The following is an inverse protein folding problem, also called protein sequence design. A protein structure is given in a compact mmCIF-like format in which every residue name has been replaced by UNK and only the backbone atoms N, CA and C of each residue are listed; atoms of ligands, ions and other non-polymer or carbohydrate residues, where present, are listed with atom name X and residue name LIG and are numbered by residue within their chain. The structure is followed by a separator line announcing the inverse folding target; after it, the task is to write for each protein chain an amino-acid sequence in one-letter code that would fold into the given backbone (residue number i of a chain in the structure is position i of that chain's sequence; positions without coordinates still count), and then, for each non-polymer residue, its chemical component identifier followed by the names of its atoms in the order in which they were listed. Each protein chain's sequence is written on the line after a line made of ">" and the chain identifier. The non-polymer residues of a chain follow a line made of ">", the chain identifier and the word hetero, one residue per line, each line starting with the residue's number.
data_IF_447493757201
#
_entry.id   IF_447493757201
#
_cell.length_a   1.000
_cell.length_b   1.000
_cell.length_c   1.000
_cell.angle_alpha   90.00
_cell.angle_beta   90.00
_cell.angle_gamma   90.00
#
_symmetry.space_group_name_H-M   'P 1'
#
loop_
_entity.id
_entity.type
_entity.pdbx_description
1 polymer ?
#
# COMPACT_ATOMS: atom_id res chain seq x y z
N UNK A 1 31.72 -9.64 -7.71
CA UNK A 1 30.60 -10.46 -7.10
C UNK A 1 29.62 -8.85 -6.85
N UNK A 2 28.59 -8.80 -7.18
CA UNK A 2 27.95 -10.20 -7.78
C UNK A 2 25.94 -9.95 -7.03
N UNK A 3 25.84 -8.55 -6.79
CA UNK A 3 24.51 -8.38 -6.66
C UNK A 3 23.73 -8.15 -7.46
N UNK A 4 22.85 -8.86 -7.52
CA UNK A 4 21.57 -9.35 -7.89
C UNK A 4 20.70 -9.57 -7.07
N UNK A 5 19.62 -8.82 -7.07
CA UNK A 5 18.52 -8.79 -6.43
C UNK A 5 17.04 -7.96 -6.89
N UNK A 6 16.62 -8.18 -7.68
CA UNK A 6 15.37 -7.78 -8.35
C UNK A 6 14.53 -8.63 -8.58
N UNK A 7 13.22 -8.38 -7.50
CA UNK A 7 12.16 -8.69 -7.30
C UNK A 7 11.09 -10.18 -7.64
N UNK A 8 10.45 -10.47 -6.81
CA UNK A 8 9.84 -11.75 -6.97
C UNK A 8 10.73 -13.41 -6.56
N UNK A 9 10.29 -13.68 -5.90
CA UNK A 9 10.95 -15.24 -5.19
C UNK A 9 10.30 -16.04 -6.70
N UNK A 10 9.35 -16.13 -6.81
CA UNK A 10 8.92 -17.38 -7.53
C UNK A 10 9.23 -17.33 -9.14
N UNK A 11 9.46 -16.01 -9.96
CA UNK A 11 10.69 -15.80 -11.01
C UNK A 11 10.82 -14.45 -10.59
N UNK A 12 12.19 -14.17 -10.55
CA UNK A 12 12.97 -13.14 -10.55
C UNK A 12 13.32 -12.89 -12.21
N UNK A 13 12.80 -11.39 -12.62
CA UNK A 13 13.08 -11.73 -14.26
C UNK A 13 14.50 -11.52 -14.97
N UNK A 14 15.71 -12.61 -14.28
CA UNK A 14 16.95 -13.49 -14.84
C UNK A 14 17.26 -14.19 -13.68
N UNK A 15 16.50 -15.17 -13.27
CA UNK A 15 16.66 -16.58 -12.83
C UNK A 15 16.08 -17.65 -13.20
N UNK A 16 17.37 -17.93 -14.43
CA UNK A 16 17.04 -19.11 -15.17
C UNK A 16 17.47 -20.38 -14.32
N UNK A 17 18.27 -20.24 -13.62
CA UNK A 17 18.72 -21.32 -12.61
C UNK A 17 18.54 -21.67 -11.47
N UNK A 18 17.22 -21.78 -11.17
CA UNK A 18 16.57 -22.53 -10.41
C UNK A 18 15.96 -24.15 -10.50
N UNK A 19 16.23 -24.89 -9.34
CA UNK A 19 15.55 -26.05 -9.29
C UNK A 19 13.85 -26.05 -9.09
N UNK A 20 13.26 -26.88 -9.58
CA UNK A 20 12.35 -27.12 -9.57
C UNK A 20 11.53 -27.25 -7.84
N UNK A 21 12.67 -27.78 -7.01
CA UNK A 21 12.72 -27.98 -5.57
C UNK A 21 12.30 -26.15 -5.35
N UNK A 22 13.09 -25.19 -5.22
CA UNK A 22 13.52 -24.44 -5.00
C UNK A 22 12.33 -23.49 -4.92
N UNK A 23 11.66 -23.59 -6.48
CA UNK A 23 10.52 -22.91 -6.59
C UNK A 23 9.46 -23.19 -6.35
N UNK A 24 9.45 -24.50 -5.60
CA UNK A 24 7.93 -25.11 -5.06
C UNK A 24 8.02 -24.61 -3.75
N UNK A 25 9.29 -24.32 -3.43
CA UNK A 25 9.59 -24.04 -1.34
C UNK A 25 9.14 -22.26 -1.95
N UNK A 26 9.90 -21.33 -3.22
CA UNK A 26 9.98 -19.97 -2.70
C UNK A 26 7.96 -19.81 -3.13
N UNK A 27 7.10 -20.55 -3.82
CA UNK A 27 5.89 -20.74 -4.21
C UNK A 27 5.25 -21.11 -2.88
N UNK A 28 4.79 -21.96 -1.99
CA UNK A 28 4.73 -22.35 -0.43
C UNK A 28 4.72 -21.69 0.28
N UNK A 29 5.46 -20.19 0.70
CA UNK A 29 5.82 -19.11 1.17
C UNK A 29 4.84 -18.01 1.10
N UNK A 30 3.91 -18.26 -0.03
CA UNK A 30 3.24 -16.91 -0.22
C UNK A 30 1.52 -17.80 -0.40
N UNK A 31 0.90 -16.41 -0.26
CA UNK A 31 0.98 -15.10 -0.08
C UNK A 31 2.24 -15.02 1.26
N UNK A 32 2.83 -14.16 1.34
CA UNK A 32 3.91 -14.20 2.54
C UNK A 32 3.10 -12.87 3.09
N UNK A 33 3.41 -13.02 4.37
CA UNK A 33 2.62 -12.27 5.48
C UNK A 33 4.02 -10.67 5.00
N UNK A 34 3.35 -9.59 5.30
CA UNK A 34 4.27 -8.13 5.66
C UNK A 34 4.38 -7.66 6.83
N UNK A 35 5.64 -7.94 7.21
CA UNK A 35 6.22 -7.64 8.57
C UNK A 35 5.58 -6.00 8.83
N UNK A 36 5.34 -5.85 10.26
CA UNK A 36 4.53 -4.87 10.67
C UNK A 36 3.04 -4.63 10.12
N UNK A 37 2.41 -5.13 9.76
CA UNK A 37 1.24 -4.58 8.70
C UNK A 37 -0.11 -6.10 8.64
N UNK A 38 0.36 -6.60 9.98
CA UNK A 38 -0.15 -8.01 9.70
C UNK A 38 -0.95 -7.72 11.89
N UNK A 39 -1.71 -8.26 12.12
CA UNK A 39 -2.54 -8.35 13.62
C UNK A 39 -1.44 -9.60 14.12
N UNK A 40 -0.70 -9.61 15.11
CA UNK A 40 -0.57 -10.53 16.21
C UNK A 40 -1.56 -11.21 16.68
N UNK A 41 -1.75 -12.47 15.84
CA UNK A 41 -2.90 -13.22 16.60
C UNK A 41 -2.04 -14.40 16.76
N UNK A 42 -2.37 -15.58 17.50
CA UNK A 42 -1.52 -16.78 18.23
C UNK A 42 -1.77 -17.77 17.55
N UNK A 43 -1.29 -18.45 17.12
CA UNK A 43 -0.96 -19.51 16.41
C UNK A 43 -1.90 -19.96 15.28
N UNK A 44 -1.90 -19.31 13.77
CA UNK A 44 -2.95 -20.02 13.13
C UNK A 44 -3.11 -19.09 11.50
N UNK A 45 -3.56 -19.50 10.61
CA UNK A 45 -3.85 -19.33 9.56
C UNK A 45 -4.96 -18.08 9.60
N UNK A 46 -4.73 -16.73 8.34
CA UNK A 46 -6.20 -16.24 8.62
C UNK A 46 -6.39 -15.05 9.34
N UNK A 47 -5.17 -14.74 9.79
CA UNK A 47 -4.97 -13.03 10.72
C UNK A 47 -4.96 -11.57 9.90
N UNK A 48 -5.88 -11.31 10.17
CA UNK A 48 -6.10 -9.56 9.47
C UNK A 48 -4.53 -9.25 9.16
N UNK A 49 -4.91 -8.00 8.17
CA UNK A 49 -3.90 -7.51 7.78
C UNK A 49 -2.85 -7.80 6.13
N UNK A 50 -1.99 -7.14 6.10
CA UNK A 50 -1.43 -7.25 4.68
C UNK A 50 -0.45 -8.62 4.11
N UNK A 51 -0.64 -9.17 3.23
CA UNK A 51 0.45 -10.16 2.84
C UNK A 51 0.64 -9.56 1.23
N UNK A 52 1.68 -10.08 1.09
CA UNK A 52 2.50 -10.07 -0.36
C UNK A 52 2.19 -11.11 -1.01
N UNK A 53 1.79 -11.00 -2.20
CA UNK A 53 0.98 -12.50 -3.35
C UNK A 53 1.81 -13.02 -3.88
N UNK A 54 3.41 -12.23 -3.80
CA UNK A 54 4.27 -12.81 -5.12
C UNK A 54 3.77 -12.65 -6.43
N UNK A 55 4.50 -13.67 -7.18
CA UNK A 55 4.29 -14.29 -8.98
C UNK A 55 4.61 -12.39 -9.91
N UNK A 56 5.05 -12.17 -9.44
CA UNK A 56 4.86 -10.77 -10.12
C UNK A 56 5.65 -11.05 -11.80
N UNK A 57 5.26 -10.39 -12.65
CA UNK A 57 5.47 -11.14 -14.21
C UNK A 57 6.40 -9.83 -14.77
N UNK A 58 7.21 -10.23 -15.73
CA UNK A 58 7.68 -9.31 -16.97
C UNK A 58 7.11 -8.26 -17.33
N UNK A 59 5.35 -9.02 -17.44
CA UNK A 59 4.51 -7.78 -18.26
C UNK A 59 3.53 -7.01 -17.26
N UNK A 60 4.48 -7.46 -15.97
CA UNK A 60 4.05 -6.28 -14.68
C UNK A 60 5.65 -5.61 -14.46
N UNK A 61 6.35 -5.71 -15.05
CA UNK A 61 7.94 -5.11 -14.61
C UNK A 61 8.20 -5.71 -13.29
N UNK A 62 8.11 -6.98 -13.03
CA UNK A 62 8.10 -7.65 -11.60
C UNK A 62 7.38 -6.37 -10.54
N UNK A 63 6.39 -6.30 -10.93
CA UNK A 63 5.57 -5.32 -9.45
C UNK A 63 4.50 -5.71 -8.82
N UNK A 64 4.64 -5.47 -7.77
CA UNK A 64 4.17 -5.73 -5.95
C UNK A 64 2.95 -5.69 -6.10
N UNK A 65 1.69 -7.07 -6.14
CA UNK A 65 0.57 -6.97 -5.74
C UNK A 65 0.34 -7.68 -4.25
N UNK A 66 -0.61 -7.14 -3.67
CA UNK A 66 -0.42 -7.45 -2.13
C UNK A 66 -2.44 -8.12 -1.83
N UNK A 67 -2.47 -9.03 -0.74
CA UNK A 67 -3.69 -8.97 -0.27
C UNK A 67 -3.60 -8.34 0.61
N UNK A 68 -4.97 -7.75 1.05
CA UNK A 68 -5.65 -6.98 2.51
C UNK A 68 -6.58 -7.80 3.10
N UNK A 69 -5.90 -8.75 4.17
CA UNK A 69 -7.44 -9.61 5.01
C UNK A 69 -7.94 -8.43 5.64
N UNK A 70 -9.29 -8.63 5.78
CA UNK A 70 -9.91 -7.55 6.68
C UNK A 70 -11.64 -7.84 6.53
N UNK A 71 -12.39 -7.62 7.86
CA UNK A 71 -13.98 -8.03 8.28
C UNK A 71 -14.86 -7.36 7.22
N UNK A 72 -14.28 -6.37 6.44
CA UNK A 72 -15.15 -6.02 5.55
C UNK A 72 -15.26 -6.83 4.31
N UNK A 73 -14.43 -7.71 4.11
CA UNK A 73 -13.84 -8.15 2.57
C UNK A 73 -12.70 -8.14 2.55
N UNK A 74 -11.55 -9.23 1.98
CA UNK A 74 -10.48 -8.88 1.06
C UNK A 74 -10.31 -8.13 -0.05
N UNK A 75 -9.22 -7.26 -0.22
CA UNK A 75 -8.87 -6.44 -1.09
C UNK A 75 -7.64 -7.40 -1.66
N UNK A 76 -7.67 -7.35 -3.18
CA UNK A 76 -6.62 -8.29 -3.82
C UNK A 76 -5.80 -6.11 -4.39
N UNK A 77 -4.90 -5.92 -4.01
CA UNK A 77 -4.63 -4.33 -4.56
C UNK A 77 -3.36 -4.70 -5.38
N UNK A 78 -3.62 -4.43 -6.96
CA UNK A 78 -3.03 -4.94 -8.14
C UNK A 78 -2.89 -6.22 -8.50
N UNK A 79 -2.86 -6.55 -9.74
CA UNK A 79 -3.17 -7.69 -10.41
C UNK A 79 -1.70 -8.38 -10.33
N UNK A 80 -1.67 -9.33 -9.46
CA UNK A 80 -0.58 -10.85 -9.44
C UNK A 80 -0.69 -11.41 -11.13
N UNK A 81 0.42 -12.29 -11.48
CA UNK A 81 -0.29 -13.35 -12.68
C UNK A 81 -0.96 -13.98 -11.86
N UNK A 82 -2.47 -14.78 -12.33
CA UNK A 82 -2.94 -15.78 -12.35
C UNK A 82 -2.24 -17.13 -12.22
N UNK A 83 -3.06 -17.75 -10.91
CA UNK A 83 -1.93 -19.65 -10.85
C UNK A 83 -3.39 -19.75 -9.96
N UNK A 84 -3.98 -21.19 -10.18
CA UNK A 84 -4.57 -21.61 -9.23
C UNK A 84 -3.82 -22.11 -7.76
N UNK A 85 -2.78 -22.19 -8.00
CA UNK A 85 -1.97 -22.62 -6.87
C UNK A 85 -2.41 -21.42 -5.57
N UNK A 86 -2.00 -19.75 -6.24
CA UNK A 86 -2.15 -18.74 -5.36
C UNK A 86 -3.57 -18.74 -4.91
N UNK A 87 -4.54 -18.93 -6.37
CA UNK A 87 -6.07 -18.87 -6.09
C UNK A 87 -6.67 -19.34 -4.71
N UNK A 88 -6.00 -20.84 -4.62
CA UNK A 88 -6.98 -21.75 -3.94
C UNK A 88 -5.98 -21.57 -2.28
N UNK A 89 -5.09 -20.44 -2.15
CA UNK A 89 -4.90 -19.68 -1.16
C UNK A 89 -5.27 -18.56 -0.38
N UNK A 90 -5.56 -17.73 -1.66
CA UNK A 90 -6.19 -16.54 -1.49
C UNK A 90 -7.80 -17.39 -0.95
N UNK A 91 -8.42 -18.24 -1.65
CA UNK A 91 -9.57 -18.69 -0.93
C UNK A 91 -9.12 -19.30 0.61
N UNK A 92 -8.50 -20.23 1.12
CA UNK A 92 -8.02 -20.55 2.19
C UNK A 92 -8.10 -18.86 3.50
N UNK A 93 -7.82 -18.01 2.95
CA UNK A 93 -8.03 -16.80 3.25
C UNK A 93 -9.23 -15.79 3.48
N UNK A 94 -9.76 -16.46 2.91
CA UNK A 94 -11.51 -15.85 2.97
C UNK A 94 -11.84 -14.98 1.37
N UNK A 95 -10.87 -15.54 0.71
CA UNK A 95 -10.93 -14.86 -1.10
C UNK A 95 -10.44 -13.53 -1.24
N UNK A 96 -11.67 -13.46 -2.05
CA UNK A 96 -11.21 -11.55 -2.72
C UNK A 96 -12.43 -10.99 -3.16
N UNK A 97 -12.44 -10.25 -2.21
CA UNK A 97 -14.16 -9.28 -2.31
C UNK A 97 -13.82 -8.19 -3.64
N UNK A 98 -12.93 -7.67 -3.41
CA UNK A 98 -12.66 -6.36 -4.14
C UNK A 98 -10.75 -6.20 -4.42
N UNK A 99 -11.09 -5.81 -5.60
CA UNK A 99 -9.66 -5.96 -6.66
C UNK A 99 -9.65 -4.45 -7.26
N UNK A 100 -8.50 -3.87 -6.03
CA UNK A 100 -8.57 -2.29 -6.41
C UNK A 100 -7.01 -2.47 -7.09
N UNK A 101 -6.81 -1.80 -8.46
CA UNK A 101 -5.85 -1.25 -9.71
C UNK A 101 -5.31 -0.29 -9.43
N UNK A 102 -4.66 -0.20 -9.25
CA UNK A 102 -3.65 1.33 -8.91
C UNK A 102 -3.72 2.47 -10.14
N UNK A 103 -3.24 1.47 -11.71
CA UNK A 103 -3.00 1.91 -12.99
C UNK A 103 -3.46 1.11 -13.50
N UNK A 104 -3.37 1.66 -14.56
CA UNK A 104 -3.39 0.35 -15.82
C UNK A 104 -2.36 -0.52 -16.44
N UNK A 105 -0.98 -0.30 -16.08
CA UNK A 105 0.30 -0.41 -16.52
C UNK A 105 0.12 -2.05 -15.67
N UNK A 106 -0.63 -2.26 -14.26
CA UNK A 106 -0.51 -3.29 -13.25
C UNK A 106 -2.07 -3.98 -13.34
N UNK A 107 -2.43 -4.32 -14.35
CA UNK A 107 -3.66 -4.38 -14.62
C UNK A 107 -3.76 -6.16 -15.12
N UNK A 108 -2.73 -7.08 -15.36
CA UNK A 108 -2.22 -8.43 -15.76
C UNK A 108 -3.19 -9.26 -15.31
N UNK A 109 -3.90 -9.92 -15.96
CA UNK A 109 -4.97 -11.04 -15.78
C UNK A 109 -6.32 -10.70 -14.83
N UNK A 110 -6.46 -9.54 -14.27
CA UNK A 110 -7.06 -8.92 -13.73
C UNK A 110 -9.04 -9.47 -14.09
N UNK A 111 -9.05 -10.26 -15.46
CA UNK A 111 -10.25 -10.68 -15.74
C UNK A 111 -10.31 -11.98 -14.98
N UNK A 112 -9.14 -13.04 -15.00
CA UNK A 112 -9.30 -14.32 -14.42
C UNK A 112 -9.65 -14.40 -13.00
N UNK A 113 -8.66 -13.21 -11.92
CA UNK A 113 -8.88 -12.95 -10.83
C UNK A 113 -10.48 -13.11 -10.28
N UNK A 114 -10.82 -11.78 -11.08
CA UNK A 114 -12.53 -10.81 -10.63
C UNK A 114 -13.43 -12.40 -11.49
N UNK A 115 -13.27 -13.36 -12.55
CA UNK A 115 -13.92 -14.55 -13.00
C UNK A 115 -13.72 -15.25 -11.87
N UNK A 116 -12.43 -15.79 -10.77
CA UNK A 116 -12.76 -16.88 -9.90
C UNK A 116 -13.05 -16.60 -9.01
N UNK A 117 -12.87 -15.08 -8.39
CA UNK A 117 -13.48 -14.55 -6.72
C UNK A 117 -15.25 -14.21 -6.93
N UNK A 118 -15.30 -13.94 -8.13
CA UNK A 118 -16.75 -13.13 -8.25
C UNK A 118 -16.38 -11.38 -7.92
N UNK A 119 -15.25 -11.47 -7.80
CA UNK A 119 -14.30 -10.07 -6.96
C UNK A 119 -14.80 -8.58 -8.22
N UNK A 120 -15.23 -7.51 -7.60
CA UNK A 120 -15.45 -6.64 -7.41
C UNK A 120 -14.17 -5.92 -7.95
N UNK A 121 -14.27 -5.54 -9.46
CA UNK A 121 -12.54 -4.49 -9.63
C UNK A 121 -12.99 -3.01 -9.98
N UNK A 122 -12.14 -1.68 -9.20
CA UNK A 122 -12.15 -0.77 -8.85
C UNK A 122 -10.95 -0.22 -9.42
N UNK A 123 -11.37 0.68 -10.71
CA UNK A 123 -9.83 1.25 -11.55
C UNK A 123 -10.37 2.68 -11.87
N UNK A 124 -9.70 3.75 -11.45
CA UNK A 124 -9.92 4.75 -12.20
C UNK A 124 -10.16 5.07 -13.40
N UNK A 125 -11.50 6.01 -14.01
CA UNK A 125 -11.90 6.12 -15.20
C UNK A 125 -11.40 6.24 -16.28
N UNK A 126 -9.91 7.22 -15.92
CA UNK A 126 -8.73 7.83 -16.47
C UNK A 126 -7.87 6.28 -16.95
N UNK A 127 -7.70 5.55 -16.58
CA UNK A 127 -7.45 4.20 -16.86
C UNK A 127 -7.94 3.16 -17.40
N UNK A 128 -9.37 3.44 -17.76
CA UNK A 128 -9.82 2.73 -18.38
C UNK A 128 -9.85 2.41 -20.22
N UNK A 129 -9.49 1.07 -20.70
CA UNK A 129 -9.66 0.94 -21.89
C UNK A 129 -10.03 -0.41 -22.44
N UNK A 130 -10.66 -0.50 -23.46
CA UNK A 130 -10.98 -1.53 -23.97
C UNK A 130 -9.51 -2.75 -24.47
N UNK A 131 -8.56 -2.49 -25.02
CA UNK A 131 -7.57 -2.84 -25.30
C UNK A 131 -7.01 -4.17 -24.04
N UNK A 132 -7.16 -3.39 -22.68
CA UNK A 132 -6.56 -3.87 -21.64
C UNK A 132 -8.16 -4.88 -20.88
N UNK A 133 -9.11 -4.87 -21.07
CA UNK A 133 -10.81 -5.29 -21.24
C UNK A 133 -11.00 -4.52 -19.59
N UNK A 134 -10.18 -3.45 -19.32
CA UNK A 134 -10.58 -2.57 -18.38
C UNK A 134 -11.73 -1.31 -18.69
N UNK A 135 -12.14 -1.72 -19.39
CA UNK A 135 -13.34 -1.28 -19.77
C UNK A 135 -14.70 -1.56 -18.96
N UNK A 136 -14.49 -3.38 -18.80
CA UNK A 136 -15.39 -3.95 -18.01
C UNK A 136 -15.58 -4.13 -16.33
N UNK A 137 -14.28 -3.01 -15.67
CA UNK A 137 -14.85 -2.83 -14.70
C UNK A 137 -15.72 -2.77 -14.25
N UNK A 138 -16.43 -3.12 -12.82
CA UNK A 138 -17.33 -2.77 -12.00
C UNK A 138 -17.49 -1.28 -11.64
N UNK A 139 -16.31 -0.91 -10.66
CA UNK A 139 -16.12 0.63 -10.38
C UNK A 139 -15.57 0.94 -11.09
N UNK A 140 -15.72 2.52 -11.68
CA UNK A 140 -14.76 3.43 -12.16
C UNK A 140 -15.16 4.48 -11.30
N UNK A 141 -13.70 4.98 -10.52
CA UNK A 141 -13.83 5.83 -10.04
C UNK A 141 -13.70 7.38 -10.68
N UNK A 142 -14.34 8.46 -10.39
CA UNK A 142 -14.64 9.71 -11.16
C UNK A 142 -14.50 10.95 -10.75
N UNK A 143 -14.08 11.76 -11.08
CA UNK A 143 -13.18 13.32 -10.32
C UNK A 143 -12.15 12.65 -9.51
N UNK A 144 -12.29 13.96 -8.73
CA UNK A 144 -10.54 13.91 -8.02
C UNK A 144 -10.67 13.24 -6.30
N UNK A 145 -11.92 12.66 -6.23
CA UNK A 145 -11.89 11.68 -4.85
C UNK A 145 -11.70 13.32 -3.34
N UNK A 146 -11.04 11.97 -2.08
CA UNK A 146 -11.02 10.83 -2.31
C UNK A 146 -12.02 10.05 -2.38
N UNK A 147 -12.01 8.53 -2.16
CA UNK A 147 -13.70 7.29 -1.80
C UNK A 147 -13.05 6.58 -0.87
N UNK A 148 -14.14 6.12 -0.42
CA UNK A 148 -13.82 5.12 0.78
C UNK A 148 -14.74 3.78 0.34
N UNK A 149 -14.78 3.05 0.96
CA UNK A 149 -15.86 1.87 0.93
C UNK A 149 -16.53 2.14 2.19
N UNK A 150 -17.53 2.52 2.53
CA UNK A 150 -18.84 2.27 3.07
C UNK A 150 -19.10 1.32 3.81
N UNK A 151 -19.98 1.34 5.27
CA UNK A 151 -20.60 0.59 5.73
C UNK A 151 -21.30 -0.76 5.03
N UNK A 152 -22.05 -0.36 3.69
CA UNK A 152 -22.69 -0.78 3.07
C UNK A 152 -21.10 -2.03 2.08
N UNK A 153 -20.19 -1.59 2.30
CA UNK A 153 -19.59 -2.18 1.32
C UNK A 153 -19.64 -1.61 -0.09
N UNK A 154 -20.08 -0.22 -0.31
CA UNK A 154 -19.70 0.75 -1.63
C UNK A 154 -19.10 1.69 -1.35
N UNK A 155 -18.37 1.42 -2.82
CA UNK A 155 -17.37 2.36 -3.17
C UNK A 155 -17.77 3.74 -3.61
N UNK A 156 -17.73 4.68 -2.74
CA UNK A 156 -18.32 6.47 -2.57
C UNK A 156 -17.37 7.14 -2.24
N UNK A 157 -17.31 8.45 -3.24
CA UNK A 157 -16.67 9.35 -2.68
C UNK A 157 -16.95 9.88 -1.31
N UNK A 158 -15.71 10.27 -0.40
CA UNK A 158 -15.92 10.99 0.67
C UNK A 158 -16.56 12.29 0.70
N UNK A 159 -17.44 11.89 2.00
CA UNK A 159 -18.07 13.17 2.23
C UNK A 159 -17.12 14.65 2.89
N UNK A 160 -16.06 13.82 3.12
CA UNK A 160 -14.70 14.75 4.43
C UNK A 160 -13.59 14.62 3.34
N UNK A 161 -13.02 15.92 3.54
CA UNK A 161 -11.97 16.29 3.35
C UNK A 161 -10.43 15.29 3.15
N UNK A 162 -9.42 15.19 2.71
CA UNK A 162 -8.10 14.15 3.03
C UNK A 162 -7.91 13.90 4.89
N UNK A 163 -7.99 15.36 5.38
CA UNK A 163 -7.34 15.10 6.93
C UNK A 163 -8.75 14.45 7.64
N UNK A 164 -9.59 14.52 7.27
CA UNK A 164 -11.04 14.09 8.29
C UNK A 164 -11.13 12.48 7.79
N UNK A 165 -10.84 12.23 6.82
CA UNK A 165 -10.71 10.63 6.47
C UNK A 165 -9.76 9.88 7.30
N UNK A 166 -8.16 10.44 7.23
CA UNK A 166 -7.47 9.86 7.67
C UNK A 166 -7.50 9.96 9.75
N UNK A 167 -8.17 10.83 10.29
CA UNK A 167 -8.44 11.18 11.41
C UNK A 167 -9.45 9.81 11.94
N UNK A 168 -10.71 9.23 11.30
CA UNK A 168 -11.47 8.63 11.26
C UNK A 168 -11.09 7.19 11.21
N UNK A 169 -10.25 6.71 10.81
CA UNK A 169 -9.66 5.56 10.75
C UNK A 169 -8.48 4.78 12.14
N UNK A 170 -8.22 6.12 12.94
CA UNK A 170 -7.58 5.92 13.84
C UNK A 170 -7.52 5.16 15.27
N UNK A 171 -8.57 4.36 15.27
CA UNK A 171 -8.60 3.31 16.12
C UNK A 171 -9.02 1.96 15.85
N UNK A 172 -8.92 0.58 16.02
CA UNK A 172 -9.50 -0.69 15.87
C UNK A 172 -10.82 -0.43 16.12
N UNK A 173 -11.46 0.07 15.76
CA UNK A 173 -13.03 -0.12 15.95
C UNK A 173 -13.61 -1.08 15.69
N UNK A 174 -14.19 -1.68 16.66
CA UNK A 174 -15.13 -3.14 16.70
C UNK A 174 -16.17 -3.27 15.88
N UNK A 175 -15.73 -2.37 14.79
CA UNK A 175 -16.97 -2.20 13.25
C UNK A 175 -16.42 -3.11 12.30
N UNK A 176 -17.79 -3.32 11.53
CA UNK A 176 -17.66 -4.08 10.05
C UNK A 176 -17.16 -3.59 9.10
N UNK A 177 -15.70 -2.90 9.36
CA UNK A 177 -14.74 -2.46 8.48
C UNK A 177 -15.13 -1.66 7.89
N UNK A 178 -15.86 -0.07 7.96
CA UNK A 178 -16.16 0.83 7.44
C UNK A 178 -15.07 1.62 7.33
N UNK A 179 -14.73 2.76 6.26
CA UNK A 179 -14.21 3.85 6.18
C UNK A 179 -12.63 3.03 6.77
N UNK A 180 -12.04 2.16 6.85
CA UNK A 180 -10.91 1.49 7.06
C UNK A 180 -10.02 1.89 5.62
N UNK A 181 -10.61 2.07 4.50
CA UNK A 181 -9.67 2.20 3.19
C UNK A 181 -10.06 3.09 2.94
N UNK A 182 -9.22 4.10 2.17
CA UNK A 182 -9.42 5.14 1.18
C UNK A 182 -8.33 4.90 -0.24
N UNK A 183 -9.02 5.64 -0.95
CA UNK A 183 -8.35 5.59 -2.32
C UNK A 183 -8.13 7.02 -2.53
N UNK A 184 -6.94 7.36 -3.10
CA UNK A 184 -6.65 8.83 -3.20
C UNK A 184 -6.00 9.21 -4.67
N UNK A 185 -6.79 9.82 -4.97
CA UNK A 185 -6.36 10.32 -6.35
C UNK A 185 -4.87 10.66 -6.52
N UNK A 186 -4.05 10.21 -7.01
CA UNK A 186 -3.03 11.20 -7.27
C UNK A 186 -2.38 10.75 -8.71
N UNK A 187 -2.83 11.78 -9.66
CA UNK A 187 -2.58 11.70 -11.04
C UNK A 187 -0.79 12.15 -11.23
N UNK A 188 -0.09 11.83 -12.29
CA UNK A 188 1.20 11.68 -12.63
C UNK A 188 1.95 11.11 -13.21
N UNK A 189 2.26 9.90 -12.31
CA UNK A 189 2.83 8.24 -13.28
C UNK A 189 2.18 8.16 -14.36
N UNK A 190 0.77 7.80 -14.56
CA UNK A 190 -0.45 7.96 -15.11
C UNK A 190 -1.22 9.05 -15.49
N UNK A 191 -2.16 9.21 -15.70
CA UNK A 191 -3.20 10.64 -15.56
C UNK A 191 -4.27 10.10 -14.57
N UNK A 192 -4.65 8.80 -14.25
CA UNK A 192 -5.41 7.93 -13.09
C UNK A 192 -4.86 7.67 -12.43
N UNK A 193 -3.92 7.33 -12.28
CA UNK A 193 -3.27 6.85 -10.91
C UNK A 193 -3.91 6.89 -9.66
N UNK A 194 -4.25 5.98 -8.57
CA UNK A 194 -5.15 6.08 -7.47
C UNK A 194 -3.87 5.37 -6.33
N UNK A 195 -3.45 5.87 -5.45
CA UNK A 195 -3.32 4.99 -4.18
C UNK A 195 -4.11 4.86 -2.93
N UNK A 196 -3.74 3.61 -2.50
CA UNK A 196 -4.86 3.62 -1.69
C UNK A 196 -4.20 3.36 -0.02
N UNK A 197 -5.00 3.98 0.98
CA UNK A 197 -4.51 4.23 2.29
C UNK A 197 -4.96 3.83 2.92
N UNK A 198 -4.83 2.05 3.86
CA UNK A 198 -5.50 1.26 4.43
C UNK A 198 -4.93 1.63 6.11
N UNK A 199 -5.79 2.50 7.05
CA UNK A 199 -5.70 3.00 8.15
C UNK A 199 -5.05 2.12 9.21
N UNK A 200 -6.01 1.13 9.28
CA UNK A 200 -5.70 0.05 10.72
C UNK A 200 -3.97 -0.31 10.94
N UNK A 201 -3.27 -0.41 9.64
CA UNK A 201 -1.99 -0.21 9.63
C UNK A 201 -0.47 1.04 9.13
N UNK A 202 -1.79 1.67 9.04
CA UNK A 202 -0.85 3.06 8.51
C UNK A 202 0.26 2.42 7.13
N UNK A 203 -0.82 1.93 6.39
CA UNK A 203 -0.32 1.38 4.94
C UNK A 203 -0.65 2.11 3.74
N UNK A 204 0.16 2.27 2.78
CA UNK A 204 -0.21 3.37 1.91
C UNK A 204 0.65 2.19 0.88
N UNK A 205 -0.65 1.82 -0.36
CA UNK A 205 -0.36 0.90 -1.12
C UNK A 205 -0.24 1.97 -2.34
N UNK A 206 1.16 1.87 -3.38
CA UNK A 206 1.52 3.23 -3.55
C UNK A 206 1.53 3.43 -5.00
N UNK A 207 1.45 1.76 -5.62
CA UNK A 207 1.66 1.34 -6.63
C UNK A 207 3.03 1.83 -7.70
N UNK A 208 3.37 2.33 -8.67
CA UNK A 208 4.32 3.33 -8.81
C UNK A 208 4.43 4.35 -9.12
N UNK A 209 3.56 5.01 -8.21
CA UNK A 209 3.74 6.67 -7.80
C UNK A 209 4.50 7.17 -6.87
N UNK A 210 4.70 6.10 -5.52
CA UNK A 210 5.88 6.75 -5.00
C UNK A 210 6.70 5.47 -4.36
N UNK A 211 7.97 4.82 -4.66
CA UNK A 211 8.42 3.86 -4.63
C UNK A 211 9.61 3.97 -3.31
N UNK A 212 10.37 2.93 -2.73
CA UNK A 212 10.80 3.00 -1.91
C UNK A 212 12.09 1.99 -1.72
N UNK A 213 13.70 2.42 -1.54
CA UNK A 213 14.61 1.51 -1.29
C UNK A 213 14.80 1.38 -0.24
N UNK A 214 14.64 0.15 0.51
CA UNK A 214 14.71 -0.24 2.24
C UNK A 214 15.86 -1.05 2.12
N UNK A 215 17.10 -0.75 2.56
CA UNK A 215 18.65 -1.25 3.18
C UNK A 215 19.60 -1.60 1.49
N UNK A 216 19.75 -0.93 1.09
CA UNK A 216 20.83 -1.05 -0.47
C UNK A 216 22.26 -1.08 0.16
N UNK A 217 22.97 -1.71 0.84
CA UNK A 217 24.18 -1.84 1.08
C UNK A 217 24.30 -1.25 2.71
N UNK A 218 25.99 -1.96 3.27
CA UNK A 218 25.49 -1.25 4.81
C UNK A 218 26.57 0.09 4.85
N UNK A 219 26.20 0.75 3.63
CA UNK A 219 27.32 2.15 3.59
C UNK A 219 25.82 3.10 2.75
N UNK A 220 24.80 2.62 2.30
CA UNK A 220 23.55 3.36 2.03
C UNK A 220 23.29 4.52 3.24
N UNK A 221 22.58 5.37 3.11
CA UNK A 221 21.86 6.45 3.73
C UNK A 221 20.37 5.68 4.05
N UNK A 222 20.05 5.45 5.08
CA UNK A 222 18.35 4.78 5.58
C UNK A 222 17.40 5.13 4.76
N UNK A 223 16.62 4.15 3.94
CA UNK A 223 15.33 4.17 3.58
C UNK A 223 14.98 5.41 2.70
N UNK A 224 15.52 5.59 1.39
CA UNK A 224 15.20 6.67 0.19
C UNK A 224 13.73 6.09 0.03
N UNK A 225 12.73 6.88 -0.26
CA UNK A 225 11.59 7.07 -1.01
C UNK A 225 12.12 8.21 -2.50
N UNK A 226 11.59 7.06 -3.15
CA UNK A 226 12.04 7.69 -4.87
C UNK A 226 10.50 7.85 -5.98
N UNK A 227 10.41 8.26 -7.25
CA UNK A 227 9.69 8.35 -7.79
C UNK A 227 11.00 7.81 -9.46
N UNK A 228 10.33 6.94 -10.04
CA UNK A 228 10.88 6.23 -11.75
C UNK A 228 10.60 7.94 -12.91
N UNK A 229 11.29 8.33 -12.92
CA UNK A 229 11.34 9.81 -13.68
C UNK A 229 11.26 9.19 -15.12
N UNK A 230 11.42 8.31 -15.33
CA UNK A 230 12.10 7.81 -17.11
C UNK A 230 10.76 6.59 -17.38
N UNK A 231 10.01 6.28 -16.10
CA UNK A 231 8.88 5.13 -16.22
C UNK A 231 7.82 6.69 -15.79
N UNK A 232 7.93 7.51 -15.87
CA UNK A 232 6.85 8.86 -15.83
C UNK A 232 5.66 8.81 -17.33
N UNK A 233 4.83 8.14 -17.20
CA UNK A 233 4.12 8.58 -18.54
C UNK A 233 2.72 9.52 -19.07
N UNK A 234 3.02 10.76 -18.00
CA UNK A 234 1.80 11.87 -17.84
C UNK A 234 2.23 12.76 -17.14
N UNK A 235 2.87 13.14 -16.39
CA UNK A 235 3.33 14.48 -15.82
C UNK A 235 4.41 14.51 -14.36
N UNK A 236 5.27 14.64 -14.70
CA UNK A 236 6.30 14.44 -13.75
C UNK A 236 6.19 15.58 -12.47
N UNK A 237 6.02 17.15 -12.70
CA UNK A 237 5.93 17.86 -11.35
C UNK A 237 4.76 17.44 -11.18
N UNK A 238 3.43 17.06 -11.71
CA UNK A 238 2.24 16.58 -11.14
C UNK A 238 2.38 15.18 -10.01
N UNK A 239 2.67 14.35 -10.47
CA UNK A 239 3.97 13.30 -9.48
C UNK A 239 4.24 13.86 -8.33
N UNK A 240 4.69 14.90 -8.75
CA UNK A 240 6.29 15.17 -7.18
C UNK A 240 4.60 15.85 -6.39
N UNK A 241 3.93 16.91 -7.45
CA UNK A 241 2.83 17.11 -6.45
C UNK A 241 1.60 16.55 -5.60
N UNK A 242 1.23 15.73 -6.27
CA UNK A 242 0.69 14.54 -5.81
C UNK A 242 1.06 13.82 -4.69
N UNK A 243 2.51 13.39 -4.55
CA UNK A 243 3.64 12.89 -3.83
C UNK A 243 3.74 13.56 -2.52
N UNK A 244 3.11 15.23 -2.48
CA UNK A 244 3.22 16.08 -1.61
C UNK A 244 1.73 15.60 -0.76
N UNK A 245 1.00 15.73 -1.81
CA UNK A 245 -0.68 15.68 -1.20
C UNK A 245 -0.67 14.63 -0.18
N UNK A 246 0.23 13.42 -0.40
CA UNK A 246 0.43 12.43 0.47
C UNK A 246 0.33 12.28 1.68
N UNK A 247 1.38 13.38 2.09
CA UNK A 247 1.57 14.15 3.74
C UNK A 247 0.19 14.41 4.48
N UNK A 248 -0.91 14.76 3.95
CA UNK A 248 -2.45 14.53 4.50
C UNK A 248 -2.84 13.36 5.13
N UNK A 249 -1.84 12.04 4.84
CA UNK A 249 -2.88 11.09 5.52
C UNK A 249 -1.16 10.62 6.80
N UNK A 250 -1.70 9.59 7.56
CA UNK A 250 -1.35 8.78 8.09
C UNK A 250 -0.44 7.66 8.07
N UNK A 251 0.16 7.49 6.99
CA UNK A 251 1.17 6.86 6.57
C UNK A 251 2.42 6.21 6.99
N UNK A 252 2.51 5.06 7.32
CA UNK A 252 3.92 4.98 7.81
C UNK A 252 4.55 3.36 7.54
N UNK A 253 4.05 2.74 6.79
CA UNK A 253 4.45 1.83 5.62
C UNK A 253 4.09 2.34 4.25
N UNK A 254 4.97 2.12 3.63
CA UNK A 254 5.13 2.29 2.08
C UNK A 254 5.34 0.77 1.61
N UNK A 255 4.06 0.34 0.53
CA UNK A 255 4.22 -0.56 0.12
C UNK A 255 4.11 -0.14 -1.37
N UNK A 256 4.99 -0.41 -2.55
CA UNK A 256 4.80 0.25 -3.87
C UNK A 256 4.89 -1.11 -4.85
N UNK A 257 4.38 -1.24 -5.67
CA UNK A 257 4.52 -2.35 -6.94
C UNK A 257 5.66 -2.23 -6.85
N UNK A 258 6.83 -0.87 -7.50
CA UNK A 258 8.16 -1.42 -7.50
C UNK A 258 9.23 -0.84 -6.74
N UNK A 259 10.17 -1.61 -6.21
CA UNK A 259 11.29 -1.60 -5.16
C UNK A 259 10.98 -2.77 -3.47
N UNK A 260 11.02 -1.64 -2.81
CA UNK A 260 11.17 -2.50 -1.67
C UNK A 260 10.12 -2.01 -0.43
N UNK A 261 8.77 -2.41 0.26
CA UNK A 261 7.95 -2.24 1.17
C UNK A 261 8.88 -1.58 2.35
N UNK A 262 8.66 -0.61 2.86
CA UNK A 262 9.38 -0.06 3.71
C UNK A 262 8.49 0.60 5.19
N UNK A 263 8.82 0.68 6.45
CA UNK A 263 8.12 1.13 7.48
C UNK A 263 9.33 2.28 7.94
N UNK A 264 8.54 3.66 8.15
CA UNK A 264 9.14 4.71 8.74
C UNK A 264 8.62 4.56 10.04
N UNK A 265 9.82 5.01 10.66
CA UNK A 265 9.47 5.55 12.35
C UNK A 265 8.08 5.94 12.54
N UNK A 266 7.99 6.87 12.53
CA UNK A 266 7.13 8.16 12.94
C UNK A 266 6.78 8.97 11.55
N UNK A 267 5.79 10.12 12.13
CA UNK A 267 5.66 10.90 10.98
C UNK A 267 6.34 12.06 10.46
N UNK A 268 7.14 12.15 11.41
CA UNK A 268 8.49 12.80 10.85
C UNK A 268 9.66 12.67 10.30
N UNK A 269 9.94 11.27 10.17
CA UNK A 269 10.03 10.55 9.20
C UNK A 269 9.32 10.14 8.00
N UNK A 270 8.34 10.44 7.95
CA UNK A 270 7.78 10.63 6.63
C UNK A 270 7.95 11.65 6.19
N UNK A 271 7.78 12.97 6.95
CA UNK A 271 7.93 14.58 6.53
C UNK A 271 9.11 14.56 5.84
N UNK A 272 10.70 14.43 6.93
CA UNK A 272 11.42 14.47 6.08
C UNK A 272 11.82 13.41 4.78
N UNK A 273 11.19 12.43 5.00
CA UNK A 273 11.54 11.54 3.87
C UNK A 273 11.03 12.16 2.43
N UNK A 274 9.72 12.75 2.88
CA UNK A 274 9.02 13.25 1.19
C UNK A 274 9.28 14.31 1.38
N UNK A 275 9.94 15.33 1.95
CA UNK A 275 10.46 16.75 1.78
C UNK A 275 12.17 16.05 1.33
N UNK A 276 12.56 15.17 1.46
CA UNK A 276 14.13 15.47 0.80
C UNK A 276 13.82 14.44 -0.58
N UNK A 277 13.29 14.10 -1.24
CA UNK A 277 12.43 13.31 -2.17
C UNK A 277 12.20 14.26 -3.28
N UNK A 278 11.08 15.37 -2.82
CA UNK A 278 10.45 16.46 -3.50
C UNK A 278 11.70 17.37 -3.53
N UNK A 279 12.98 17.97 -2.84
CA UNK A 279 13.79 18.70 -3.01
C UNK A 279 14.75 18.27 -4.12
N UNK A 280 14.80 16.74 -4.16
CA UNK A 280 16.00 16.29 -5.30
C UNK A 280 15.72 16.55 -6.33
N UNK A 281 14.22 16.62 -6.72
CA UNK A 281 13.16 16.90 -7.57
C UNK A 281 13.22 18.93 -8.04
N UNK A 282 13.73 19.26 -6.99
CA UNK A 282 13.50 20.92 -7.65
C UNK A 282 12.03 21.36 -7.04
N UNK A 283 10.91 20.61 -6.42
CA UNK A 283 9.42 20.68 -5.64
C UNK A 283 10.00 20.45 -3.92
N UNK A 284 8.57 21.31 -3.93
CA UNK A 284 8.02 21.39 -2.52
C UNK A 284 6.51 20.86 -2.14
N UNK A 285 6.41 21.02 -0.83
CA UNK A 285 5.19 20.46 -0.29
C UNK A 285 4.03 21.38 -0.47
N UNK A 286 4.53 22.84 -0.90
CA UNK A 286 3.64 23.89 -0.29
C UNK A 286 3.47 23.95 0.99
N UNK A 287 3.36 25.00 1.90
CA UNK A 287 2.67 25.79 2.95
C UNK A 287 1.08 24.90 3.23
N UNK A 288 0.43 24.72 2.85
CA UNK A 288 -1.08 24.11 3.13
C UNK A 288 -0.93 22.43 3.41
N UNK A 289 -0.20 21.65 2.77
CA UNK A 289 0.27 20.39 2.72
C UNK A 289 1.25 20.15 4.07
N UNK A 290 2.32 21.37 4.33
CA UNK A 290 2.63 20.94 5.61
C UNK A 290 2.05 21.35 6.65
N UNK A 291 1.12 22.37 6.90
CA UNK A 291 0.43 22.60 7.69
C UNK A 291 -0.81 21.42 8.45
N UNK A 292 -1.17 21.20 6.60
CA UNK A 292 -2.59 19.71 6.86
C UNK A 292 -1.33 18.27 7.46
N UNK A 293 -0.01 18.13 7.44
CA UNK A 293 0.53 16.88 7.86
C UNK A 293 0.92 17.26 9.26
N UNK A 294 1.13 18.61 9.69
CA UNK A 294 1.55 18.93 11.09
C UNK A 294 0.45 18.83 11.93
N UNK A 295 -0.53 19.21 11.26
CA UNK A 295 -2.12 18.66 11.82
C UNK A 295 -2.43 17.08 12.04
N UNK A 296 -1.79 16.03 11.74
CA UNK A 296 -1.82 15.03 11.43
C UNK A 296 -1.24 14.42 12.07
N UNK A 297 0.26 14.89 13.04
CA UNK A 297 0.82 14.11 13.99
C UNK A 297 0.31 13.86 15.44
N UNK A 298 -0.39 12.81 16.04
CA UNK A 298 -0.90 13.24 17.18
C UNK A 298 -0.15 13.70 17.91
N UNK A 299 -0.52 14.18 18.76
CA UNK A 299 0.15 15.43 20.18
C UNK A 299 0.23 13.99 20.79
N UNK A 300 2.22 14.50 21.24
CA UNK A 300 2.36 13.32 21.90
C UNK A 300 1.98 12.69 23.27
N UNK A 301 1.12 11.71 23.56
CA UNK A 301 0.44 11.32 24.59
C UNK A 301 1.51 11.64 26.05
N UNK A 302 1.30 12.50 26.57
CA UNK A 302 2.45 12.63 27.84
C UNK A 302 2.06 11.73 28.90
N UNK A 303 2.41 10.55 28.44
CA UNK A 303 2.25 9.63 29.96
C UNK A 303 2.90 9.65 30.76
N UNK A 304 3.35 10.32 31.63
CA UNK A 304 4.26 10.24 32.94
C UNK A 304 3.69 10.80 33.72
N UNK A 305 2.31 11.48 34.30
CA UNK A 305 2.31 12.05 35.63
C UNK A 305 2.28 11.31 36.76
N UNK A 306 3.05 11.64 37.73
CA UNK A 306 3.41 11.26 38.75
C UNK A 306 2.42 9.98 39.56
N UNK A 307 3.40 9.21 40.28
CA UNK A 307 2.80 8.39 41.59
C UNK A 307 3.77 8.69 42.43
N UNK A 308 3.51 9.60 43.48
CA UNK A 308 3.55 9.82 44.69
C UNK A 308 3.64 8.20 45.69
N UNK A 309 5.31 8.27 45.97
CA UNK A 309 4.94 6.82 47.07
C UNK A 309 6.07 7.13 48.39
N UNK A 310 5.22 8.11 49.29
CA UNK A 310 5.83 8.34 50.59
C UNK A 310 6.12 6.63 50.72
N UNK A 311 7.23 6.36 51.12
CA UNK A 311 7.30 5.23 52.42
C UNK A 311 7.87 5.92 53.57
N UNK A 312 8.08 5.57 54.21
CA UNK A 312 8.38 6.05 55.87
C UNK A 312 9.66 5.47 56.37
N UNK A 313 10.49 6.23 56.77
CA UNK A 313 11.82 5.56 57.46
C UNK A 313 11.33 5.15 58.98
N UNK A 314 11.98 3.90 59.53
CA UNK A 314 11.83 3.55 60.76
C UNK A 314 12.76 2.76 61.13
N UNK A 315 13.98 2.41 61.44
CA UNK A 315 15.04 1.12 62.03
C UNK A 315 15.94 1.15 61.44
N UNK A 316 17.40 1.86 61.71
CA UNK A 316 18.26 1.52 62.70
C UNK A 316 18.89 2.94 62.53
#
# INVERSE_FOLDING_TARGET
>A
MGGKNFSCPTYSIHATDRTPAELREAQDGLPARVPGVVAATAKGEGAEGVYYTGWSTEKSYAGCAYLIVRQGGNILVDSPRYNPVLARRLEALGGVRYMFLTHRDDVGDHQAWARHFGATRILHELEVNERQGTDAVEVKLRGDGPWVIDAQGQVVEAAAGPGDVAAAGGAAQDGDGDGDVTFIFTPGHTRGHVCMYYAPYAALFSGDHLCSAAGQAPDAPQDDLYVYKDFNWYDFPLQLASVAKLLQYDWLHVLPAHGRRMHLRDAAARLAAVSTLLMKHGADAGPDVLAAAAAAVPAATAAGGAAGGAVSSAAA
#
